data_IF_147935800114
#
_entry.id   IF_147935800114
#
_cell.length_a   1.000
_cell.length_b   1.000
_cell.length_c   1.000
_cell.angle_alpha   90.00
_cell.angle_beta   90.00
_cell.angle_gamma   90.00
#
_symmetry.space_group_name_H-M   'P 1'
#
loop_
_entity.id
_entity.type
_entity.pdbx_description
1 polymer ?
#
# COMPACT_ATOMS: atom_id res chain seq x y z
N UNK A 1 16.60 -1.41 -4.49
CA UNK A 1 14.93 -2.01 -4.54
C UNK A 1 14.85 -3.22 -3.97
N UNK A 2 14.13 -3.67 -3.00
CA UNK A 2 13.54 -4.48 -2.32
C UNK A 2 12.14 -4.70 -2.94
N UNK A 3 11.43 -5.71 -3.18
CA UNK A 3 10.12 -5.89 -3.29
C UNK A 3 9.27 -5.95 -1.89
N UNK A 4 8.28 -4.99 -1.40
CA UNK A 4 7.61 -5.35 -0.16
C UNK A 4 6.26 -6.01 -0.38
N UNK A 5 5.87 -7.00 0.04
CA UNK A 5 4.44 -7.48 -0.08
C UNK A 5 3.57 -8.09 1.21
N UNK A 6 2.58 -7.14 1.40
CA UNK A 6 1.53 -8.17 2.20
C UNK A 6 -0.05 -8.66 1.32
N UNK A 7 0.27 -10.21 2.51
CA UNK A 7 -1.52 -10.63 2.24
C UNK A 7 -1.81 -10.85 3.56
N UNK A 8 -3.64 -11.32 3.27
CA UNK A 8 -4.06 -11.28 3.83
C UNK A 8 -5.35 -12.15 3.15
N UNK A 9 -5.14 -13.64 3.34
CA UNK A 9 -6.35 -14.03 2.80
C UNK A 9 -6.50 -14.13 1.40
N UNK A 10 -7.86 -13.45 1.19
CA UNK A 10 -8.08 -12.68 -0.20
C UNK A 10 -7.58 -12.27 -0.93
N UNK A 11 -7.13 -10.74 -0.26
CA UNK A 11 -6.16 -9.20 -0.11
C UNK A 11 -4.97 -9.87 -0.26
N UNK A 12 -4.42 -8.94 -1.17
CA UNK A 12 -2.99 -9.06 -1.22
C UNK A 12 -2.05 -7.75 -2.33
N UNK A 13 -0.88 -6.79 -1.73
CA UNK A 13 -0.81 -5.60 -1.99
C UNK A 13 0.77 -5.99 -1.65
N UNK A 14 1.26 -5.19 -2.87
CA UNK A 14 3.06 -5.26 -2.74
C UNK A 14 3.34 -3.81 -3.09
N UNK A 15 4.36 -2.74 -3.00
CA UNK A 15 5.31 -1.97 -3.73
C UNK A 15 7.16 -2.56 -3.63
N UNK A 16 7.30 -1.66 -4.57
CA UNK A 16 8.89 -1.51 -4.35
C UNK A 16 9.33 0.08 -3.68
N UNK A 17 10.43 -0.10 -3.25
CA UNK A 17 10.90 1.17 -2.48
C UNK A 17 11.82 1.66 -3.57
N UNK A 18 10.85 2.75 -4.47
CA UNK A 18 11.83 3.03 -5.31
C UNK A 18 12.85 4.80 -4.62
N UNK A 19 13.83 4.41 -4.63
CA UNK A 19 14.74 5.87 -3.31
C UNK A 19 14.28 6.79 -4.62
N UNK A 20 14.35 6.66 -5.51
CA UNK A 20 14.35 7.86 -6.28
C UNK A 20 13.71 9.24 -6.83
N UNK A 21 12.04 8.95 -6.51
CA UNK A 21 11.08 9.86 -6.75
C UNK A 21 9.25 9.35 -6.22
N UNK A 22 9.29 7.87 -6.03
CA UNK A 22 8.03 7.53 -6.14
C UNK A 22 8.02 6.15 -6.24
N UNK A 23 6.79 5.71 -5.53
CA UNK A 23 6.26 4.49 -5.42
C UNK A 23 4.95 3.91 -5.63
N UNK A 24 4.88 2.35 -6.24
CA UNK A 24 3.73 2.33 -6.77
C UNK A 24 3.49 1.01 -5.70
N UNK A 25 2.17 1.49 -5.21
CA UNK A 25 1.50 0.81 -4.76
C UNK A 25 0.23 -0.10 -5.62
N UNK A 26 0.91 -1.53 -5.78
CA UNK A 26 0.14 -2.34 -6.46
C UNK A 26 -0.57 -3.12 -5.42
N UNK A 27 -2.34 -3.21 -5.55
CA UNK A 27 -3.07 -3.73 -5.04
C UNK A 27 -4.32 -4.79 -5.68
N UNK A 28 -4.64 -6.16 -5.11
CA UNK A 28 -5.85 -7.17 -5.54
C UNK A 28 -6.61 -7.38 -3.79
N UNK A 29 -7.60 -7.46 -4.04
CA UNK A 29 -9.05 -7.59 -3.23
C UNK A 29 -9.81 -8.24 -3.74
N UNK A 30 -9.41 -9.88 -3.38
CA UNK A 30 -10.73 -11.06 -3.96
C UNK A 30 -11.56 -10.97 -2.93
N UNK A 31 -11.98 -10.38 -1.98
CA UNK A 31 -12.61 -10.45 -0.83
C UNK A 31 -13.73 -9.23 -1.14
N UNK A 32 -15.04 -9.85 -0.53
CA UNK A 32 -16.32 -9.16 -1.44
C UNK A 32 -16.30 -7.75 0.06
N UNK A 33 -15.45 -7.74 0.75
CA UNK A 33 -15.52 -6.66 2.15
C UNK A 33 -13.90 -5.87 1.10
N UNK A 34 -14.33 -4.55 1.60
CA UNK A 34 -12.90 -3.52 1.55
C UNK A 34 -12.10 -4.02 2.29
N UNK A 35 -10.79 -3.80 2.39
CA UNK A 35 -9.55 -3.65 2.83
C UNK A 35 -9.13 -2.19 3.01
N UNK A 36 -8.56 -1.54 4.82
CA UNK A 36 -7.98 -0.45 5.01
C UNK A 36 -6.73 -0.62 4.58
N UNK A 37 -6.25 0.23 4.22
CA UNK A 37 -4.35 0.14 4.36
C UNK A 37 -4.04 1.78 4.99
N UNK A 38 -2.70 1.03 5.61
CA UNK A 38 -2.04 2.41 6.42
C UNK A 38 -0.66 2.16 5.68
N UNK A 39 -0.08 3.94 5.12
CA UNK A 39 0.71 3.81 3.94
C UNK A 39 1.44 4.58 4.65
N UNK A 40 2.47 4.53 4.97
CA UNK A 40 3.60 5.98 6.21
C UNK A 40 4.89 6.15 5.50
N UNK A 41 5.14 6.94 5.08
CA UNK A 41 7.16 7.13 4.75
C UNK A 41 7.95 6.91 5.79
N UNK A 42 9.06 6.33 5.49
CA UNK A 42 9.65 6.39 6.29
C UNK A 42 10.78 7.42 7.11
N UNK A 43 10.84 8.27 6.09
CA UNK A 43 11.21 9.62 6.49
C UNK A 43 10.55 10.70 7.34
N UNK A 44 9.13 10.41 7.30
CA UNK A 44 8.70 11.42 7.72
C UNK A 44 6.87 10.65 7.90
N UNK A 45 6.68 10.79 9.45
CA UNK A 45 5.08 9.38 9.58
C UNK A 45 4.11 10.74 9.59
N UNK A 46 4.42 11.86 9.55
CA UNK A 46 3.27 13.01 9.52
C UNK A 46 2.17 13.24 7.91
N UNK A 47 3.49 12.41 7.37
CA UNK A 47 2.14 12.29 6.12
C UNK A 47 1.58 10.61 5.96
N UNK A 48 1.63 10.40 6.74
CA UNK A 48 0.41 8.82 6.80
C UNK A 48 -0.63 9.19 5.91
N UNK A 49 -1.28 8.18 5.29
CA UNK A 49 -2.12 7.44 4.39
C UNK A 49 -3.10 6.78 4.53
N UNK A 50 -4.09 6.75 4.63
CA UNK A 50 -5.18 6.03 5.03
C UNK A 50 -5.54 5.46 3.48
N UNK A 51 -5.28 4.08 2.83
CA UNK A 51 -6.84 3.60 1.53
C UNK A 51 -7.67 2.85 1.78
N UNK A 52 -8.68 3.10 1.01
CA UNK A 52 -9.91 1.90 1.13
C UNK A 52 -9.67 1.43 -0.20
N UNK A 53 -9.38 -0.26 -0.14
CA UNK A 53 -9.56 -1.05 -1.19
C UNK A 53 -10.77 -1.41 -1.26
N UNK A 54 -11.97 -1.29 -2.17
CA UNK A 54 -12.88 -2.13 -2.08
C UNK A 54 -12.96 -3.49 -2.92
N UNK A 55 -14.20 -4.01 -2.40
CA UNK A 55 -14.20 -5.76 -2.57
C UNK A 55 -14.03 -5.87 -4.12
N UNK A 56 -13.78 -6.76 -4.27
CA UNK A 56 -13.19 -6.99 -5.77
C UNK A 56 -13.02 -6.27 -6.58
N UNK A 57 -11.72 -5.39 -6.04
CA UNK A 57 -11.08 -4.36 -6.83
C UNK A 57 -9.64 -4.47 -6.58
N UNK A 58 -8.92 -4.27 -7.92
CA UNK A 58 -7.71 -4.42 -8.24
C UNK A 58 -7.14 -3.07 -9.38
N UNK A 59 -5.74 -2.99 -8.58
CA UNK A 59 -4.87 -1.80 -9.59
C UNK A 59 -4.09 -1.49 -8.79
N UNK A 60 -3.51 -0.06 -8.60
CA UNK A 60 -1.98 1.14 -8.11
C UNK A 60 -2.37 2.27 -7.82
N UNK A 61 -1.57 2.68 -7.00
CA UNK A 61 -1.73 3.51 -6.57
C UNK A 61 -0.16 4.35 -6.70
N UNK A 62 0.32 5.27 -6.99
CA UNK A 62 1.63 5.56 -7.38
C UNK A 62 1.73 7.28 -6.53
N UNK A 63 2.77 7.03 -5.47
CA UNK A 63 2.76 8.35 -4.12
C UNK A 63 4.44 8.80 -4.67
N UNK A 64 4.23 10.27 -5.05
CA UNK A 64 5.28 11.14 -5.43
C UNK A 64 5.88 11.57 -4.19
N UNK A 65 6.94 12.19 -4.07
CA UNK A 65 7.77 12.67 -3.07
C UNK A 65 8.60 11.98 -1.79
N UNK A 66 7.99 10.39 -1.92
CA UNK A 66 8.35 9.78 -0.69
C UNK A 66 9.61 8.76 -0.83
N UNK A 67 10.65 9.69 -0.50
CA UNK A 67 12.00 9.46 -1.07
C UNK A 67 13.05 8.80 0.04
N UNK A 68 12.25 8.54 0.39
CA UNK A 68 13.13 7.09 1.69
C UNK A 68 12.31 6.04 2.04
N UNK A 69 11.53 5.30 1.27
CA UNK A 69 10.77 4.11 1.23
C UNK A 69 9.49 4.05 2.25
N UNK A 70 8.62 3.22 2.48
CA UNK A 70 7.61 3.29 3.23
C UNK A 70 7.19 1.90 3.68
N UNK A 71 6.42 2.01 4.65
CA UNK A 71 6.15 1.02 5.16
C UNK A 71 4.39 0.91 5.29
N UNK A 72 3.70 -0.41 4.88
CA UNK A 72 1.96 -0.61 4.38
C UNK A 72 1.92 -1.68 5.62
N UNK A 73 0.76 -1.61 6.36
CA UNK A 73 -0.27 -2.03 7.51
C UNK A 73 -1.31 -2.32 6.58
N UNK A 74 -2.03 -3.24 7.07
CA UNK A 74 -2.80 -4.35 6.85
C UNK A 74 -3.80 -3.27 7.78
N UNK A 75 -4.60 -2.45 7.92
CA UNK A 75 -5.94 -2.12 9.12
C UNK A 75 -7.48 -2.94 9.04
N UNK A 76 -6.95 -3.97 8.18
CA UNK A 76 -8.03 -4.91 8.27
C UNK A 76 -9.20 -4.99 7.30
N UNK A 77 -10.51 -5.64 7.51
CA UNK A 77 -11.51 -5.56 6.97
C UNK A 77 -11.75 -3.96 7.28
N UNK A 78 -12.79 -3.41 6.25
CA UNK A 78 -13.72 -2.02 6.57
C UNK A 78 -14.71 -2.52 6.12
#
# INVERSE_FOLDING_TARGET
MKMHRLKDGCFSASYNDDIYASVTLYFHNRCAKAHKLRIRPLSNAADTKTVTISGHAKGSTRYWNWASGFDIDDMGRA
#
